data_IF_287348884139
#
_entry.id   IF_287348884139
#
_cell.length_a   1.000
_cell.length_b   1.000
_cell.length_c   1.000
_cell.angle_alpha   90.00
_cell.angle_beta   90.00
_cell.angle_gamma   90.00
#
_symmetry.space_group_name_H-M   'P 1'
#
loop_
_entity.id
_entity.type
_entity.pdbx_description
1 polymer ?
#
# COMPACT_ATOMS: atom_id res chain seq x y z
N UNK A 1 8.56 -5.56 -9.40
CA UNK A 1 8.33 -3.17 -9.12
C UNK A 1 7.77 -3.31 -7.58
N UNK A 2 6.42 -3.61 -7.62
CA UNK A 2 5.76 -3.53 -6.75
C UNK A 2 5.60 -3.98 -5.27
N UNK A 3 6.49 -5.56 -5.10
CA UNK A 3 7.05 -5.94 -4.29
C UNK A 3 8.27 -5.62 -3.52
N UNK A 4 9.22 -4.97 -4.31
CA UNK A 4 10.16 -4.21 -4.16
C UNK A 4 9.66 -2.76 -3.13
N UNK A 5 8.76 -2.23 -3.61
CA UNK A 5 8.39 -0.73 -3.33
C UNK A 5 7.65 -1.35 -1.89
N UNK A 6 6.58 -2.38 -1.72
CA UNK A 6 6.33 -2.52 -0.17
C UNK A 6 7.00 -3.05 0.47
N UNK A 7 8.00 -3.92 -0.01
CA UNK A 7 9.21 -4.66 1.19
C UNK A 7 10.50 -3.67 1.54
N UNK A 8 10.58 -2.67 0.63
CA UNK A 8 11.60 -1.65 1.03
C UNK A 8 11.14 0.05 1.17
N UNK A 9 10.09 0.31 1.08
CA UNK A 9 9.25 1.05 1.52
C UNK A 9 10.14 2.74 0.17
N UNK A 10 10.59 1.87 -0.81
CA UNK A 10 11.50 3.12 -1.94
C UNK A 10 10.59 3.93 -2.30
N UNK A 11 10.97 5.12 -2.64
CA UNK A 11 10.17 6.41 -3.06
C UNK A 11 9.71 5.72 -4.51
N UNK A 12 8.79 6.00 -5.31
CA UNK A 12 8.30 5.60 -6.56
C UNK A 12 9.74 5.95 -7.95
N UNK A 13 10.29 7.04 -7.42
CA UNK A 13 11.04 7.71 -8.34
C UNK A 13 12.24 6.29 -8.95
N UNK A 14 12.88 6.20 -7.08
CA UNK A 14 14.14 5.06 -7.07
C UNK A 14 13.28 3.86 -7.35
N UNK A 15 12.22 3.54 -7.43
CA UNK A 15 11.38 2.24 -8.03
C UNK A 15 11.87 2.21 -9.53
N UNK A 16 11.34 2.85 -9.99
CA UNK A 16 10.86 3.55 -11.41
C UNK A 16 12.24 3.63 -11.72
N UNK A 17 13.40 4.09 -11.58
CA UNK A 17 14.75 4.19 -11.90
C UNK A 17 15.24 3.04 -11.99
N UNK A 18 15.08 1.82 -11.07
CA UNK A 18 15.35 0.54 -10.56
C UNK A 18 15.08 0.00 -11.85
N UNK A 19 13.50 -0.27 -12.43
CA UNK A 19 13.13 -0.74 -13.21
C UNK A 19 13.52 -0.26 -14.96
N UNK A 20 14.09 1.07 -15.17
CA UNK A 20 13.55 1.72 -16.17
C UNK A 20 12.48 2.23 -17.21
N UNK A 21 11.71 2.78 -15.76
CA UNK A 21 10.09 3.53 -16.36
C UNK A 21 10.48 4.77 -15.48
N UNK A 22 9.44 5.42 -15.81
CA UNK A 22 9.19 7.10 -15.39
C UNK A 22 8.37 6.42 -14.05
N UNK A 23 9.01 7.77 -13.39
CA UNK A 23 8.09 7.27 -12.18
C UNK A 23 6.17 7.48 -11.77
N UNK A 24 5.72 8.36 -12.80
CA UNK A 24 4.47 8.16 -13.41
C UNK A 24 4.10 7.06 -13.69
N UNK A 25 4.80 6.00 -14.83
CA UNK A 25 4.44 4.15 -14.44
C UNK A 25 4.69 3.63 -13.77
N UNK A 26 5.54 3.96 -12.51
CA UNK A 26 5.81 3.18 -11.56
C UNK A 26 4.60 3.55 -10.66
N UNK A 27 4.30 4.23 -10.81
CA UNK A 27 3.04 4.83 -9.81
C UNK A 27 1.56 3.89 -10.32
N UNK A 28 1.50 4.30 -11.84
CA UNK A 28 0.62 3.37 -12.21
C UNK A 28 0.68 1.65 -11.75
N UNK A 29 1.59 0.84 -12.17
CA UNK A 29 1.82 -0.27 -11.95
C UNK A 29 1.69 -0.38 -10.86
N UNK A 30 1.70 0.23 -9.36
CA UNK A 30 1.82 -0.66 -7.99
C UNK A 30 0.45 -0.29 -7.86
N UNK A 31 -0.36 0.80 -8.18
CA UNK A 31 -1.93 0.80 -8.06
C UNK A 31 -2.66 -0.12 -8.81
N UNK A 32 -2.09 -0.66 -10.09
CA UNK A 32 -3.07 -1.42 -10.65
C UNK A 32 -2.68 -3.05 -9.88
N UNK A 33 -1.38 -3.30 -9.64
CA UNK A 33 -1.32 -4.34 -8.81
C UNK A 33 -2.11 -4.36 -7.47
N UNK A 34 -2.27 -3.36 -6.87
CA UNK A 34 -2.71 -3.17 -5.36
C UNK A 34 -4.49 -3.31 -5.68
N UNK A 35 -5.20 -2.91 -6.72
CA UNK A 35 -6.41 -3.13 -7.54
C UNK A 35 -6.96 -4.55 -7.47
N UNK A 36 -6.12 -4.83 -7.85
CA UNK A 36 -6.43 -6.33 -8.40
C UNK A 36 -6.21 -7.01 -7.41
N UNK A 37 -5.34 -6.82 -6.13
CA UNK A 37 -4.74 -7.77 -5.04
C UNK A 37 -6.70 -7.61 -3.93
N UNK A 38 -6.56 -6.14 -3.59
CA UNK A 38 -7.72 -5.79 -3.38
C UNK A 38 -9.49 -6.76 -3.96
N UNK A 39 -9.32 -6.34 -4.89
CA UNK A 39 -10.52 -7.35 -5.51
C UNK A 39 -10.62 -8.64 -5.74
N UNK A 40 -9.76 -9.08 -5.82
CA UNK A 40 -8.88 -10.91 -5.08
C UNK A 40 -9.89 -11.14 -4.06
N UNK A 41 -10.32 -10.65 -3.17
CA UNK A 41 -10.45 -11.01 -1.52
C UNK A 41 -9.82 -12.18 -1.25
N UNK A 42 -8.73 -12.57 -1.31
CA UNK A 42 -7.59 -13.43 -0.76
C UNK A 42 -6.88 -12.57 0.19
N UNK A 43 -6.34 -11.84 0.26
CA UNK A 43 -5.47 -10.95 1.03
C UNK A 43 -6.23 -10.39 2.55
N UNK A 44 -7.43 -10.39 2.34
CA UNK A 44 -8.03 -10.04 2.89
C UNK A 44 -8.05 -10.44 4.53
N UNK A 45 -8.15 -9.47 5.31
CA UNK A 45 -7.73 -10.07 6.94
C UNK A 45 -9.12 -10.54 7.14
N UNK A 46 -8.71 -11.35 7.81
CA UNK A 46 -10.27 -12.11 8.58
C UNK A 46 -10.59 -11.61 9.81
N UNK A 47 -11.32 -10.63 9.33
CA UNK A 47 -12.18 -10.06 10.94
C UNK A 47 -12.32 -11.03 12.66
N UNK A 48 -11.96 -12.07 12.58
CA UNK A 48 -12.10 -12.99 13.52
C UNK A 48 -10.89 -13.65 13.62
N UNK A 49 -10.56 -13.24 15.00
CA UNK A 49 -9.18 -14.03 15.32
C UNK A 49 -9.68 -15.03 15.40
N UNK A 50 -8.47 -16.10 15.03
CA UNK A 50 -8.26 -17.63 15.39
C UNK A 50 -8.20 -17.87 16.84
N UNK A 51 -9.20 -18.51 17.46
CA UNK A 51 -8.82 -19.08 18.85
C UNK A 51 -8.27 -19.77 18.98
N UNK A 52 -6.66 -20.12 19.03
CA UNK A 52 -5.79 -21.47 19.43
C UNK A 52 -5.53 -21.46 20.48
N UNK A 53 -6.23 -22.86 21.03
CA UNK A 53 -5.62 -23.52 22.19
C UNK A 53 -4.72 -23.62 22.52
N UNK A 54 -3.64 -22.24 23.04
CA UNK A 54 -1.92 -22.45 23.74
C UNK A 54 -1.67 -21.36 23.30
N UNK A 55 -1.78 -20.15 22.73
CA UNK A 55 -1.28 -19.07 22.68
C UNK A 55 -2.32 -17.65 23.27
N UNK A 56 -1.80 -17.76 24.42
CA UNK A 56 -2.33 -16.21 24.89
C UNK A 56 -1.52 -15.40 24.88
N UNK A 57 -1.95 -15.06 23.21
CA UNK A 57 -0.41 -13.46 23.02
C UNK A 57 -2.30 -12.59 22.81
N UNK A 58 -1.88 -11.24 23.24
CA UNK A 58 -2.82 -10.10 23.07
C UNK A 58 -2.05 -9.51 21.50
N UNK A 59 -2.87 -10.42 20.36
CA UNK A 59 -2.37 -9.82 19.04
C UNK A 59 -3.26 -9.10 18.70
N UNK A 60 -2.76 -7.76 18.41
CA UNK A 60 -3.16 -6.43 17.50
C UNK A 60 -3.02 -7.01 15.83
N UNK A 61 -3.90 -6.85 15.07
CA UNK A 61 -3.77 -7.14 14.12
C UNK A 61 -3.76 -5.71 13.73
N UNK A 62 -2.66 -5.37 12.97
CA UNK A 62 -2.76 -3.76 12.34
C UNK A 62 -3.01 -4.12 10.78
N UNK A 63 -3.57 -3.70 9.79
CA UNK A 63 -3.91 -3.35 8.42
C UNK A 63 -2.66 -2.58 8.26
N UNK A 64 -2.32 -2.17 7.66
CA UNK A 64 -0.65 -1.70 7.06
C UNK A 64 -1.32 -0.99 5.56
N UNK A 65 -2.48 -0.39 4.97
CA UNK A 65 -2.53 -0.18 3.63
C UNK A 65 -2.42 1.09 3.40
N UNK A 66 -1.49 1.77 2.27
CA UNK A 66 -1.35 3.05 2.12
C UNK A 66 -2.73 3.60 1.82
N UNK A 67 -3.31 4.55 2.78
CA UNK A 67 -4.37 5.45 2.71
C UNK A 67 -3.90 6.54 1.32
N UNK A 68 -4.71 7.20 0.61
CA UNK A 68 -4.51 8.19 -0.06
C UNK A 68 -4.45 9.55 0.83
N UNK A 69 -3.40 9.84 0.76
CA UNK A 69 -3.05 11.35 1.23
C UNK A 69 -4.45 12.53 0.59
N UNK A 70 -5.24 12.74 1.60
CA UNK A 70 -5.75 14.17 0.73
C UNK A 70 -4.55 15.35 0.77
N UNK A 71 -5.17 15.37 -0.58
CA UNK A 71 -3.99 17.07 -0.90
C UNK A 71 -5.10 18.34 -0.54
N UNK A 72 -4.33 19.12 0.12
CA UNK A 72 -4.75 20.29 0.54
C UNK A 72 -5.47 21.05 -1.18
N UNK A 73 -6.56 21.40 -0.65
CA UNK A 73 -7.53 22.22 -1.70
C UNK A 73 -6.27 23.37 -1.83
N UNK A 74 -6.04 24.04 -3.18
CA UNK A 74 -5.02 25.34 -3.83
C UNK A 74 -5.88 26.10 -2.95
N UNK A 75 -6.01 27.33 -2.29
CA UNK A 75 -6.57 28.31 -1.69
C UNK A 75 -5.79 29.38 -3.01
N UNK A 76 -6.74 30.12 -3.80
CA UNK A 76 -5.94 31.49 -4.31
C UNK A 76 -6.12 32.33 -3.42
N UNK A 77 -5.07 32.72 -3.02
CA UNK A 77 -5.22 34.15 -2.35
C UNK A 77 -3.48 34.67 -2.99
N UNK A 78 -4.32 34.83 -4.45
CA UNK A 78 -3.30 36.12 -5.10
C UNK A 78 -3.47 37.56 -4.38
N UNK A 79 -2.06 37.87 -3.90
CA UNK A 79 -1.70 39.33 -3.26
C UNK A 79 -1.18 39.72 -4.80
#
# INVERSE_FOLDING_TARGET
MSLNYWREYRTLFHVGVSYGVSEPTAFRIVRHVEDCLINSNLFNLNKKIPKGEGLDWNVVIVDATEISIQRPKKTKEKL
#
